data_IF_465295952866
#
_entry.id   IF_465295952866
#
_cell.length_a   1.000
_cell.length_b   1.000
_cell.length_c   1.000
_cell.angle_alpha   90.00
_cell.angle_beta   90.00
_cell.angle_gamma   90.00
#
_symmetry.space_group_name_H-M   'P 1'
#
loop_
_entity.id
_entity.type
_entity.pdbx_description
1 polymer ?
#
# COMPACT_ATOMS: atom_id res chain seq x y z
N UNK A 1 3.21 20.83 -9.05
CA UNK A 1 2.84 19.66 -9.72
C UNK A 1 2.40 19.07 -8.43
N UNK A 2 0.63 18.01 -8.41
CA UNK A 2 0.44 17.26 -7.38
C UNK A 2 0.73 15.80 -8.33
N UNK A 3 2.19 15.80 -7.21
CA UNK A 3 2.58 13.85 -7.22
C UNK A 3 0.95 13.05 -7.11
N UNK A 4 0.25 12.15 -8.15
CA UNK A 4 -0.65 11.00 -7.34
C UNK A 4 0.62 9.69 -8.20
N UNK A 5 0.69 8.97 -6.91
CA UNK A 5 1.63 7.84 -7.57
C UNK A 5 0.80 6.51 -6.89
N UNK A 6 0.98 5.88 -8.07
CA UNK A 6 0.52 4.14 -7.83
C UNK A 6 1.47 3.23 -7.58
N UNK A 7 1.77 2.30 -7.08
CA UNK A 7 2.69 1.47 -6.65
C UNK A 7 1.36 0.13 -6.34
N UNK A 8 2.08 -1.02 -7.12
CA UNK A 8 2.18 -2.42 -6.35
C UNK A 8 3.21 -3.16 -5.68
N UNK A 9 3.47 -3.49 -4.97
CA UNK A 9 4.38 -4.64 -4.39
C UNK A 9 4.04 -6.16 -4.37
N UNK A 10 4.93 -6.39 -5.21
CA UNK A 10 5.48 -7.55 -5.61
C UNK A 10 6.42 -8.72 -5.46
N UNK A 11 6.28 -10.26 -5.00
CA UNK A 11 7.20 -10.56 -5.46
C UNK A 11 7.86 -11.47 -6.25
N UNK A 12 8.93 -11.60 -6.98
CA UNK A 12 8.91 -12.17 -8.04
C UNK A 12 8.63 -13.47 -7.48
N UNK A 13 7.57 -14.00 -8.24
CA UNK A 13 7.15 -16.03 -7.97
C UNK A 13 8.19 -16.37 -9.52
N UNK A 14 8.08 -17.55 -9.29
CA UNK A 14 9.19 -18.51 -10.43
C UNK A 14 7.60 -18.89 -11.44
N UNK A 15 6.06 -18.30 -11.24
CA UNK A 15 5.14 -18.52 -12.38
C UNK A 15 5.15 -17.30 -13.00
N UNK A 16 5.86 -17.72 -14.09
CA UNK A 16 6.67 -17.09 -15.11
C UNK A 16 4.94 -16.39 -15.93
N UNK A 17 4.16 -17.25 -16.62
CA UNK A 17 3.03 -16.55 -17.46
C UNK A 17 2.61 -15.82 -16.92
N UNK A 18 1.50 -16.47 -16.21
CA UNK A 18 0.48 -15.82 -15.40
C UNK A 18 0.93 -14.33 -14.63
N UNK A 19 1.98 -14.14 -14.28
CA UNK A 19 2.81 -13.17 -13.98
C UNK A 19 3.53 -12.04 -15.02
N UNK A 20 3.75 -12.66 -15.98
CA UNK A 20 4.10 -11.40 -16.94
C UNK A 20 3.11 -11.01 -17.81
N UNK A 21 1.92 -11.27 -17.76
CA UNK A 21 0.18 -11.01 -18.61
C UNK A 21 -0.21 -9.67 -17.65
N UNK A 22 -0.14 -10.11 -15.91
CA UNK A 22 -0.54 -9.13 -15.30
C UNK A 22 0.39 -7.71 -14.65
N UNK A 23 1.64 -8.29 -14.86
CA UNK A 23 2.77 -7.25 -15.04
C UNK A 23 2.27 -6.36 -16.06
N UNK A 24 2.06 -6.41 -17.58
CA UNK A 24 2.14 -5.83 -18.31
C UNK A 24 0.80 -4.65 -18.29
N UNK A 25 -0.34 -5.77 -18.15
CA UNK A 25 -1.64 -4.85 -17.32
C UNK A 25 -1.50 -3.66 -16.33
N UNK A 26 -1.05 -4.19 -14.98
CA UNK A 26 -0.42 -3.34 -14.43
C UNK A 26 0.28 -2.08 -14.85
N UNK A 27 1.42 -2.45 -15.73
CA UNK A 27 2.01 -1.10 -16.06
C UNK A 27 1.58 -0.56 -17.16
N UNK A 28 0.74 -1.06 -18.07
CA UNK A 28 0.00 -0.19 -18.92
C UNK A 28 -0.79 0.61 -18.36
N UNK A 29 -1.49 0.41 -17.11
CA UNK A 29 -2.58 1.38 -16.37
C UNK A 29 -1.93 2.00 -15.80
N UNK A 30 -0.06 2.34 -15.71
CA UNK A 30 0.33 3.68 -15.39
C UNK A 30 0.53 2.86 -13.33
N UNK A 31 0.99 1.52 -13.14
CA UNK A 31 0.92 1.19 -11.91
C UNK A 31 2.38 1.12 -11.78
N UNK A 32 2.81 1.28 -11.01
CA UNK A 32 4.66 1.34 -10.69
C UNK A 32 4.58 0.23 -10.04
N UNK A 33 5.58 -1.16 -10.65
CA UNK A 33 5.78 -2.41 -10.10
C UNK A 33 6.96 -2.24 -9.35
N UNK A 34 6.92 -2.66 -8.44
CA UNK A 34 7.82 -2.75 -7.16
C UNK A 34 8.15 -4.16 -6.67
N UNK A 35 9.13 -4.33 -6.85
CA UNK A 35 9.82 -6.21 -6.89
C UNK A 35 10.07 -6.05 -5.17
N UNK A 36 9.54 -6.57 -4.86
CA UNK A 36 9.92 -7.14 -2.94
C UNK A 36 10.57 -8.73 -2.99
N UNK A 37 11.80 -8.87 -3.14
CA UNK A 37 12.45 -9.78 -3.57
C UNK A 37 12.49 -10.43 -1.59
N UNK A 38 12.05 -11.49 -1.15
CA UNK A 38 12.09 -11.65 0.45
C UNK A 38 13.27 -12.23 0.36
N UNK A 39 13.55 -13.10 -0.33
CA UNK A 39 15.18 -14.36 0.18
C UNK A 39 14.44 -14.92 1.24
N UNK A 40 13.47 -15.54 1.65
CA UNK A 40 12.75 -16.48 2.79
C UNK A 40 12.46 -15.22 4.01
N UNK A 41 12.80 -14.00 3.74
CA UNK A 41 12.20 -13.03 4.85
C UNK A 41 10.78 -12.48 4.84
N UNK A 42 10.36 -12.69 6.08
CA UNK A 42 9.01 -12.12 6.07
C UNK A 42 9.19 -10.70 5.71
N UNK A 43 7.49 -10.56 5.91
CA UNK A 43 6.97 -8.65 5.99
C UNK A 43 8.48 -7.37 4.60
N UNK A 44 8.89 -8.33 3.92
CA UNK A 44 9.41 -7.20 2.94
C UNK A 44 8.78 -5.98 2.72
N UNK A 45 7.87 -6.71 1.65
CA UNK A 45 6.80 -5.64 1.09
C UNK A 45 6.20 -4.92 2.16
N UNK A 46 5.84 -5.32 3.27
CA UNK A 46 5.16 -4.55 4.11
C UNK A 46 6.23 -3.64 4.83
N UNK A 47 7.15 -3.92 5.07
CA UNK A 47 8.19 -2.46 5.24
C UNK A 47 8.72 -1.64 4.18
N UNK A 48 8.78 -1.83 2.84
CA UNK A 48 8.90 -1.69 2.21
C UNK A 48 7.62 -0.26 1.42
N UNK A 49 6.38 -0.80 1.89
CA UNK A 49 5.16 -0.06 1.59
C UNK A 49 5.09 0.78 3.00
N UNK A 50 5.44 0.85 4.10
CA UNK A 50 5.57 1.70 5.14
C UNK A 50 6.57 2.48 4.91
N UNK A 51 7.57 2.17 4.56
CA UNK A 51 8.74 3.33 4.53
C UNK A 51 8.34 4.43 3.13
N UNK A 52 7.32 3.50 1.86
CA UNK A 52 6.94 5.08 0.71
C UNK A 52 5.94 5.21 1.44
N UNK A 53 4.94 5.16 2.01
CA UNK A 53 3.67 5.72 2.33
C UNK A 53 4.55 7.04 3.49
N UNK A 54 5.04 6.89 4.21
CA UNK A 54 5.86 7.98 5.34
C UNK A 54 6.85 8.80 3.95
N UNK A 55 7.53 8.67 3.35
CA UNK A 55 8.58 8.81 2.40
C UNK A 55 7.48 10.01 1.69
N UNK A 56 6.59 9.51 0.86
CA UNK A 56 5.36 10.22 0.62
C UNK A 56 4.82 11.45 1.87
N UNK A 57 4.62 11.15 2.92
CA UNK A 57 4.18 12.10 3.76
C UNK A 57 5.51 12.95 4.42
N UNK A 58 6.54 13.27 4.00
CA UNK A 58 8.09 13.94 4.27
C UNK A 58 8.09 14.82 3.07
N UNK A 59 7.76 14.57 1.99
CA UNK A 59 8.16 15.09 0.79
C UNK A 59 6.60 16.13 0.28
N UNK A 60 5.40 15.55 0.75
CA UNK A 60 4.26 16.29 0.33
C UNK A 60 3.58 16.95 1.70
N UNK A 61 2.94 17.98 1.51
CA UNK A 61 2.12 19.08 2.78
C UNK A 61 1.14 17.93 3.03
N UNK A 62 0.46 18.17 4.26
CA UNK A 62 -0.51 17.78 5.32
C UNK A 62 -1.94 17.70 4.68
N UNK A 63 -2.16 17.60 3.68
CA UNK A 63 -3.17 17.59 3.00
C UNK A 63 -3.22 16.31 1.89
N UNK A 64 -2.58 15.41 1.62
CA UNK A 64 -2.45 14.45 0.83
C UNK A 64 -3.59 13.32 1.08
N UNK A 65 -4.06 12.52 0.08
CA UNK A 65 -4.67 11.40 0.41
C UNK A 65 -3.55 9.73 0.32
N UNK A 66 -3.85 9.26 1.25
CA UNK A 66 -2.71 7.46 1.08
C UNK A 66 -4.14 6.90 1.28
N UNK A 67 -4.32 6.38 0.15
CA UNK A 67 -4.77 4.91 -0.71
C UNK A 67 -4.12 3.86 0.07
N UNK A 68 -4.40 2.81 1.11
CA UNK A 68 -4.05 1.74 1.00
C UNK A 68 -4.86 0.65 0.77
N UNK A 69 -4.21 -0.46 -0.07
CA UNK A 69 -5.13 -1.75 -0.38
C UNK A 69 -4.66 -2.60 0.33
N UNK A 70 -5.36 -3.19 1.84
CA UNK A 70 -4.15 -4.41 2.63
C UNK A 70 -5.55 -5.18 3.32
N UNK A 71 -5.41 -6.21 3.91
CA UNK A 71 -5.72 -7.07 5.05
C UNK A 71 -5.34 -7.43 5.74
N UNK A 72 -3.68 -6.30 6.11
CA UNK A 72 -3.05 -7.25 7.33
C UNK A 72 -3.47 -6.21 8.02
N UNK A 73 -3.09 -6.62 9.51
CA UNK A 73 -3.41 -5.54 10.39
C UNK A 73 -2.06 -4.61 11.05
N UNK A 74 -1.06 -5.64 10.41
CA UNK A 74 0.64 -5.13 10.65
C UNK A 74 0.57 -3.09 10.33
N UNK A 75 -0.27 -2.82 9.20
CA UNK A 75 -0.29 -1.37 8.50
C UNK A 75 -0.85 -0.32 9.93
N UNK A 76 -1.88 -1.18 10.90
CA UNK A 76 -2.70 -0.37 12.04
C UNK A 76 -1.98 0.97 12.26
N UNK A 77 -0.31 0.79 12.98
CA UNK A 77 0.15 1.82 13.16
C UNK A 77 0.32 3.25 12.66
N UNK A 78 1.10 2.84 11.28
CA UNK A 78 1.53 3.51 10.25
C UNK A 78 0.43 4.34 9.81
N UNK A 79 -1.00 3.69 9.74
CA UNK A 79 -2.54 4.24 9.40
C UNK A 79 -2.55 5.69 10.38
N UNK A 80 -2.18 4.91 11.53
CA UNK A 80 -2.60 5.92 12.91
C UNK A 80 -1.60 7.42 12.82
N UNK A 81 -0.46 6.87 12.72
CA UNK A 81 0.55 8.01 12.93
C UNK A 81 0.13 9.00 11.33
N UNK A 82 0.06 8.10 10.27
CA UNK A 82 -0.25 9.43 9.25
C UNK A 82 -1.53 10.27 9.53
N UNK A 83 -2.76 9.84 10.17
CA UNK A 83 -3.39 10.24 10.72
C UNK A 83 -3.31 11.15 11.45
N UNK A 84 -2.57 11.40 12.66
CA UNK A 84 -1.83 12.22 13.50
C UNK A 84 -1.05 13.59 12.92
N UNK A 85 -0.85 13.18 12.02
CA UNK A 85 -0.14 13.95 11.15
C UNK A 85 -1.02 14.36 10.24
N UNK A 86 -2.20 14.70 9.69
CA UNK A 86 -3.31 15.28 9.42
C UNK A 86 -3.53 14.57 8.00
N UNK A 87 -2.80 13.18 7.77
CA UNK A 87 -3.39 12.78 6.56
C UNK A 87 -5.16 12.02 6.12
N UNK A 88 -5.53 12.24 5.17
CA UNK A 88 -6.40 11.22 5.41
C UNK A 88 -5.93 9.55 4.64
N UNK A 89 -6.36 8.93 4.95
CA UNK A 89 -5.91 7.75 5.05
C UNK A 89 -7.36 6.52 4.24
N UNK A 90 -7.23 6.06 3.30
CA UNK A 90 -8.93 5.48 2.52
C UNK A 90 -8.01 3.94 2.92
N UNK A 91 -8.57 3.38 3.28
CA UNK A 91 -8.41 1.68 3.46
C UNK A 91 -9.53 1.09 2.50
N UNK A 92 -8.25 0.11 1.56
CA UNK A 92 -9.21 -0.69 0.61
C UNK A 92 -9.08 -2.17 1.49
N UNK A 93 -10.01 -2.44 2.05
CA UNK A 93 -9.72 -3.97 2.53
C UNK A 93 -10.90 -4.69 2.53
N UNK A 94 -10.90 -5.96 2.70
CA UNK A 94 -12.02 -7.35 2.50
C UNK A 94 -12.84 -6.91 4.70
N UNK A 95 -14.25 -7.14 4.05
CA UNK A 95 -15.16 -7.00 5.13
C UNK A 95 -15.16 -7.70 6.43
N UNK A 96 -13.97 -8.88 6.48
CA UNK A 96 -13.76 -9.10 7.24
C UNK A 96 -12.46 -9.24 8.14
N UNK A 97 -11.61 -7.59 7.68
CA UNK A 97 -10.95 -6.99 7.87
C UNK A 97 -10.44 -6.90 9.46
N UNK A 98 -9.59 -6.95 10.19
CA UNK A 98 -9.59 -6.97 11.61
C UNK A 98 -9.61 -5.48 12.15
N UNK A 99 -11.01 -5.35 13.07
CA UNK A 99 -11.35 -3.90 13.46
C UNK A 99 -10.65 -2.79 14.33
N UNK A 100 -9.16 -3.49 14.56
CA UNK A 100 -8.28 -2.30 14.91
C UNK A 100 -7.67 -1.77 13.41
N UNK A 101 -7.53 -2.37 12.43
CA UNK A 101 -6.99 -1.92 11.31
C UNK A 101 -8.05 -0.68 10.91
N UNK A 102 -9.16 -1.21 10.80
CA UNK A 102 -10.62 -0.38 10.48
C UNK A 102 -10.75 0.82 10.87
N UNK A 103 -10.22 0.49 12.36
CA UNK A 103 -10.54 1.82 13.17
C UNK A 103 -10.30 3.09 12.73
N UNK A 104 -8.46 2.85 12.58
CA UNK A 104 -7.27 3.39 12.34
C UNK A 104 -7.56 4.24 11.00
N UNK A 105 -8.37 3.70 9.96
CA UNK A 105 -8.90 4.57 8.84
C UNK A 105 -9.39 5.52 8.56
N UNK A 106 -9.31 6.59 7.57
CA UNK A 106 -10.59 7.92 7.69
C UNK A 106 -11.55 7.13 7.30
N UNK A 107 -11.68 6.15 6.19
CA UNK A 107 -12.52 6.22 5.41
C UNK A 107 -12.35 4.07 4.86
N UNK A 108 -13.04 3.56 5.01
CA UNK A 108 -13.05 2.07 4.88
C UNK A 108 -13.72 2.11 3.63
N UNK A 109 -13.07 1.22 2.24
CA UNK A 109 -14.11 0.59 0.93
C UNK A 109 -13.76 -0.96 1.26
N UNK A 110 -14.68 -1.33 0.65
CA UNK A 110 -15.08 -2.83 0.26
C UNK A 110 -13.95 -3.18 -0.66
N UNK A 111 -12.91 -4.29 -1.03
CA UNK A 111 -12.01 -5.03 -2.24
C UNK A 111 -13.32 -5.92 -3.01
#
# INVERSE_FOLDING_TARGET
MVASSCKAYLEISDQAQRSMALRSELQSSGVSLVDCPHNGRKDVADKMIIVDMFAHAIDTPALSTVVLITGDRDFTYAISTLKLRMYRVVLVTLSNAHASLTAQASVCLDW
#
